data_IF_827168125649
#
_entry.id   IF_827168125649
#
_cell.length_a   1.000
_cell.length_b   1.000
_cell.length_c   1.000
_cell.angle_alpha   90.00
_cell.angle_beta   90.00
_cell.angle_gamma   90.00
#
_symmetry.space_group_name_H-M   'P 1'
#
loop_
_entity.id
_entity.type
_entity.pdbx_description
1 polymer ?
#
# COMPACT_ATOMS: atom_id res chain seq x y z
N UNK A 1 4.69 -14.00 -23.38
CA UNK A 1 3.07 -12.93 -23.21
C UNK A 1 2.77 -12.73 -21.55
N UNK A 2 3.12 -10.96 -21.24
CA UNK A 2 2.85 -11.08 -20.13
C UNK A 2 1.39 -10.93 -19.91
N UNK A 3 0.86 -11.32 -19.25
CA UNK A 3 -0.40 -11.19 -18.71
C UNK A 3 -0.91 -9.97 -18.05
N UNK A 4 -1.45 -8.75 -18.62
CA UNK A 4 -1.86 -7.61 -17.68
C UNK A 4 -3.05 -8.25 -16.52
N UNK A 5 -2.30 -8.08 -15.31
CA UNK A 5 -3.12 -8.60 -14.06
C UNK A 5 -4.31 -7.16 -13.81
N UNK A 6 -5.36 -7.63 -14.14
CA UNK A 6 -6.51 -6.42 -13.93
C UNK A 6 -6.71 -6.49 -12.78
N UNK A 7 -6.48 -6.35 -11.70
CA UNK A 7 -6.37 -5.88 -10.82
C UNK A 7 -5.22 -4.40 -10.02
N UNK A 8 -5.67 -3.50 -9.60
CA UNK A 8 -4.54 -2.34 -9.00
C UNK A 8 -3.41 -2.98 -7.89
N UNK A 9 -2.23 -2.15 -8.08
CA UNK A 9 -1.09 -3.06 -7.76
C UNK A 9 -1.32 -2.88 -6.06
N UNK A 10 -0.97 -3.72 -5.31
CA UNK A 10 -0.77 -3.64 -3.80
C UNK A 10 0.04 -3.12 -3.38
N UNK A 11 -0.55 -2.19 -2.58
CA UNK A 11 0.53 -0.36 -2.09
C UNK A 11 1.16 -1.75 -1.08
N UNK A 12 0.48 -2.25 -0.24
CA UNK A 12 1.50 -2.80 0.93
C UNK A 12 2.64 -3.41 0.23
N UNK A 13 3.03 -4.24 -0.85
CA UNK A 13 4.02 -4.74 -1.58
C UNK A 13 4.73 -4.22 -1.67
N UNK A 14 4.09 -3.17 -2.51
CA UNK A 14 5.19 -2.07 -3.31
C UNK A 14 5.70 -1.31 -2.36
N UNK A 15 5.09 -0.90 -0.92
CA UNK A 15 6.22 -0.17 -0.06
C UNK A 15 6.78 -1.15 0.93
N UNK A 16 6.78 -2.52 0.70
CA UNK A 16 7.84 -3.38 0.89
C UNK A 16 8.67 -3.43 0.09
N UNK A 17 8.65 -3.77 -1.32
CA UNK A 17 9.70 -3.95 -2.09
C UNK A 17 10.85 -2.32 -1.84
N UNK A 18 9.92 -1.32 -2.02
CA UNK A 18 10.33 0.01 -1.78
C UNK A 18 11.24 0.17 -1.33
N UNK A 19 11.04 -0.40 0.50
CA UNK A 19 11.83 -0.38 1.65
C UNK A 19 12.87 -1.76 1.74
N UNK A 20 13.05 -2.33 1.29
CA UNK A 20 13.68 -3.38 0.98
C UNK A 20 15.21 -2.96 0.25
N UNK A 21 14.61 -1.99 -0.89
CA UNK A 21 15.81 -1.78 -1.45
C UNK A 21 16.31 -0.64 -1.18
N UNK A 22 15.97 0.34 -0.42
CA UNK A 22 16.98 1.47 0.68
C UNK A 22 17.52 0.38 2.12
N UNK A 23 16.82 -0.49 2.50
CA UNK A 23 17.29 -0.61 3.99
C UNK A 23 17.60 -2.63 3.43
N UNK A 24 18.24 -3.27 2.78
CA UNK A 24 18.16 -4.76 2.38
C UNK A 24 17.82 -5.17 3.92
N UNK A 25 18.64 -5.25 5.00
CA UNK A 25 18.74 -5.68 5.89
C UNK A 25 17.63 -5.48 7.17
N UNK A 26 16.19 -4.96 6.54
CA UNK A 26 14.95 -5.02 7.00
C UNK A 26 13.66 -5.70 6.66
N UNK A 27 14.76 -6.80 5.50
CA UNK A 27 13.38 -7.40 5.49
C UNK A 27 14.09 -9.05 5.89
N UNK A 28 12.89 -9.30 6.33
CA UNK A 28 12.87 -10.68 7.11
C UNK A 28 11.82 -11.46 6.39
N UNK A 29 12.08 -13.01 6.87
CA UNK A 29 11.21 -14.25 5.89
C UNK A 29 10.51 -14.27 6.88
N UNK A 30 8.74 -14.25 6.78
CA UNK A 30 7.94 -14.76 7.57
C UNK A 30 7.10 -15.97 6.85
N UNK A 31 6.88 -16.96 7.51
CA UNK A 31 5.93 -18.12 7.38
C UNK A 31 4.53 -17.83 7.30
N UNK A 32 3.64 -17.84 6.01
CA UNK A 32 2.36 -17.63 6.59
C UNK A 32 1.61 -18.47 5.46
N UNK A 33 0.56 -19.22 5.79
CA UNK A 33 -0.09 -20.30 5.42
C UNK A 33 0.98 -21.46 4.59
N UNK A 34 2.43 -21.81 5.16
CA UNK A 34 3.38 -22.77 4.57
C UNK A 34 3.97 -22.17 3.21
N UNK A 35 3.91 -20.70 3.33
CA UNK A 35 4.64 -19.86 2.32
C UNK A 35 5.38 -18.97 3.05
N UNK A 36 6.40 -18.90 2.03
CA UNK A 36 7.83 -18.17 2.81
C UNK A 36 7.37 -17.05 2.24
N UNK A 37 6.87 -15.28 2.84
CA UNK A 37 6.87 -14.13 2.42
C UNK A 37 7.80 -13.12 3.19
N UNK A 38 8.03 -12.17 2.34
CA UNK A 38 8.90 -11.20 2.97
C UNK A 38 8.08 -9.99 3.15
N UNK A 39 8.79 -9.67 4.52
CA UNK A 39 7.94 -8.69 5.73
C UNK A 39 9.28 -7.66 6.30
N UNK A 40 8.72 -6.56 6.60
CA UNK A 40 9.61 -5.64 7.54
C UNK A 40 9.71 -5.98 8.83
N UNK A 41 10.69 -6.08 9.03
CA UNK A 41 11.08 -6.35 10.60
C UNK A 41 11.31 -4.17 10.92
N UNK A 42 10.12 -4.39 11.85
CA UNK A 42 9.95 -2.93 12.09
C UNK A 42 10.84 -2.11 13.54
N UNK A 43 11.34 -3.34 14.10
CA UNK A 43 12.36 -2.82 15.22
C UNK A 43 13.83 -2.51 14.63
N UNK A 44 14.15 -3.36 13.38
CA UNK A 44 15.55 -3.35 12.62
C UNK A 44 15.54 -1.82 11.76
N UNK A 45 13.90 -1.61 10.86
CA UNK A 45 13.98 -0.59 10.21
C UNK A 45 14.00 0.50 11.37
N UNK A 46 13.20 0.86 12.32
CA UNK A 46 13.51 1.37 13.59
C UNK A 46 15.17 2.72 14.14
N UNK A 47 15.78 0.98 14.44
CA UNK A 47 17.50 1.24 14.34
C UNK A 47 17.77 1.73 13.32
N UNK A 48 17.50 1.38 12.15
CA UNK A 48 18.13 1.89 10.72
C UNK A 48 18.11 3.34 10.54
N UNK A 49 16.67 3.68 10.54
CA UNK A 49 16.44 4.78 11.03
C UNK A 49 16.39 5.85 11.65
N UNK A 50 17.35 5.37 13.00
CA UNK A 50 17.47 6.37 14.33
C UNK A 50 18.69 6.37 14.26
N UNK A 51 18.89 8.04 13.60
CA UNK A 51 20.13 8.54 13.58
C UNK A 51 20.48 9.07 15.60
N UNK A 52 19.46 8.99 16.11
CA UNK A 52 19.61 9.56 17.70
C UNK A 52 18.07 8.70 18.14
N UNK A 53 18.53 7.88 19.06
CA UNK A 53 17.66 7.08 20.28
C UNK A 53 16.23 8.42 20.35
N UNK A 54 15.43 8.01 19.85
CA UNK A 54 14.29 9.04 20.12
C UNK A 54 13.55 7.61 20.97
N UNK A 55 14.02 6.83 22.19
CA UNK A 55 12.88 5.89 22.82
C UNK A 55 11.99 7.00 23.81
N UNK A 56 11.04 7.04 23.63
CA UNK A 56 10.08 7.20 24.44
C UNK A 56 8.53 7.30 24.00
N UNK A 57 7.73 7.30 24.48
CA UNK A 57 6.55 7.83 24.47
C UNK A 57 6.08 9.15 24.03
N UNK A 58 6.64 10.22 23.43
CA UNK A 58 6.78 11.44 23.17
C UNK A 58 5.29 11.76 22.68
N UNK A 59 4.80 12.56 23.37
CA UNK A 59 3.22 13.43 22.89
C UNK A 59 3.22 13.29 21.34
N UNK A 60 3.02 12.33 20.72
CA UNK A 60 2.52 12.19 19.19
C UNK A 60 1.32 12.42 19.26
N UNK A 61 0.76 13.84 19.24
CA UNK A 61 -0.89 14.37 18.33
C UNK A 61 -1.12 13.36 17.26
N UNK A 62 -1.65 12.49 17.61
CA UNK A 62 -2.29 11.41 16.86
C UNK A 62 -4.09 11.65 16.40
N UNK A 63 -4.25 11.87 15.02
CA UNK A 63 -6.21 12.19 15.23
C UNK A 63 -6.14 10.36 15.29
N UNK A 64 -6.85 10.16 16.08
CA UNK A 64 -7.27 8.49 16.37
C UNK A 64 -8.42 8.38 16.19
N UNK A 65 -9.45 7.68 15.60
CA UNK A 65 -10.95 7.11 15.48
C UNK A 65 -10.93 6.15 15.34
N UNK A 66 -12.34 5.54 15.76
CA UNK A 66 -12.41 4.23 15.54
C UNK A 66 -12.18 3.59 14.09
N UNK A 67 -12.01 2.76 13.91
CA UNK A 67 -11.24 1.69 12.74
C UNK A 67 -10.35 2.01 11.77
N UNK A 68 -9.93 3.55 12.48
CA UNK A 68 -8.79 3.82 11.54
C UNK A 68 -7.83 2.91 10.84
N UNK A 69 -7.16 1.94 11.75
CA UNK A 69 -5.69 1.17 11.24
C UNK A 69 -6.89 0.26 9.79
N UNK A 70 -8.11 -0.21 10.25
CA UNK A 70 -9.01 -0.66 8.98
C UNK A 70 -9.08 -0.25 7.65
N UNK A 71 -9.63 1.39 8.29
CA UNK A 71 -9.34 2.63 7.22
C UNK A 71 -8.42 2.07 6.02
N UNK A 72 -7.34 2.26 7.05
CA UNK A 72 -5.49 2.49 6.15
C UNK A 72 -5.64 1.08 5.52
N UNK A 73 -5.97 -0.10 6.54
CA UNK A 73 -5.68 -1.17 5.18
C UNK A 73 -6.53 -1.58 4.00
N UNK A 74 -7.59 -1.17 4.34
CA UNK A 74 -8.81 -1.12 3.16
C UNK A 74 -8.13 -0.33 1.82
N UNK A 75 -7.59 0.60 1.92
CA UNK A 75 -6.84 2.11 1.12
C UNK A 75 -5.75 1.45 0.04
N UNK A 76 -4.62 0.50 1.13
CA UNK A 76 -3.77 -0.08 0.26
C UNK A 76 -4.17 -1.07 -0.23
N UNK A 77 -5.45 -1.62 -0.25
CA UNK A 77 -5.82 -3.40 -0.66
C UNK A 77 -5.43 -3.09 -2.49
N UNK A 78 -5.73 -3.48 -3.40
CA UNK A 78 -5.77 -3.67 -4.45
C UNK A 78 -7.20 -3.61 -4.59
N UNK A 79 -7.64 -3.45 -5.59
CA UNK A 79 -9.54 -3.17 -5.94
C UNK A 79 -9.44 -4.32 -6.87
N UNK A 80 -10.82 -5.23 -6.56
CA UNK A 80 -11.15 -6.35 -7.68
C UNK A 80 -12.49 -5.68 -8.48
N UNK A 81 -12.83 -4.58 -8.09
CA UNK A 81 -13.81 -4.24 -9.44
C UNK A 81 -13.40 -3.34 -10.24
N UNK A 82 -14.66 -3.39 -11.62
CA UNK A 82 -14.33 -3.16 -13.15
C UNK A 82 -15.09 -1.59 -12.83
N UNK A 83 -14.35 -0.85 -13.17
CA UNK A 83 -14.82 0.51 -13.96
C UNK A 83 -15.65 -0.07 -15.11
N UNK A 84 -16.83 0.84 -15.17
CA UNK A 84 -17.81 0.32 -16.78
C UNK A 84 -18.04 2.12 -16.57
N UNK A 85 -18.40 2.76 -17.81
CA UNK A 85 -18.78 4.27 -18.47
C UNK A 85 -20.32 3.87 -18.34
N UNK A 86 -20.94 5.26 -17.75
CA UNK A 86 -21.95 5.22 -18.26
C UNK A 86 -22.36 6.56 -19.24
N UNK A 87 -22.76 5.85 -20.33
CA UNK A 87 -23.01 6.73 -21.80
C UNK A 87 -23.81 7.88 -21.58
N UNK A 88 -24.61 8.12 -20.42
CA UNK A 88 -25.47 8.81 -20.67
C UNK A 88 -24.72 10.45 -20.18
N UNK A 89 -23.91 9.91 -19.57
CA UNK A 89 -23.14 10.92 -18.28
C UNK A 89 -21.56 10.99 -18.72
N UNK A 90 -21.07 10.36 -20.04
CA UNK A 90 -20.11 10.39 -20.82
C UNK A 90 -19.97 11.58 -21.28
N UNK A 91 -18.52 12.28 -21.56
CA UNK A 91 -18.49 13.05 -22.55
C UNK A 91 -16.76 12.96 -23.34
N UNK A 92 -17.02 12.56 -24.58
CA UNK A 92 -15.83 12.44 -24.94
C UNK A 92 -14.38 13.33 -25.02
N UNK A 93 -13.52 13.28 -25.78
CA UNK A 93 -12.46 14.37 -25.18
C UNK A 93 -12.37 15.48 -26.80
N UNK A 94 -13.47 15.23 -27.59
CA UNK A 94 -14.13 15.96 -28.46
C UNK A 94 -15.32 16.65 -27.92
N UNK A 95 -15.57 16.71 -27.09
CA UNK A 95 -16.93 17.37 -26.03
C UNK A 95 -18.06 16.94 -26.52
N UNK A 96 -17.50 15.85 -27.35
CA UNK A 96 -19.08 14.73 -27.88
C UNK A 96 -19.77 13.93 -26.60
N UNK A 97 -21.30 14.56 -26.36
CA UNK A 97 -22.07 13.98 -25.53
C UNK A 97 -22.12 12.14 -25.65
N UNK A 98 -21.74 11.24 -24.57
CA UNK A 98 -22.40 9.64 -24.82
C UNK A 98 -20.54 9.18 -26.17
N UNK A 99 -19.54 9.94 -25.61
CA UNK A 99 -18.43 9.89 -26.30
C UNK A 99 -17.48 9.03 -25.33
N UNK A 100 -17.00 8.23 -25.02
CA UNK A 100 -15.65 7.66 -24.43
C UNK A 100 -14.11 8.17 -25.21
#
# INVERSE_FOLDING_TARGET
>A
MNNLKMHSLDGVQRNIDLIGKLFPNVITEVKRNGKVEHAIDFDVLRQELSGSIVEGREERYQFTWPDKKKAMLAANAPITATLRPVVADSVGKDGTPGGF
#
